data_IF_213582502424
#
_entry.id   IF_213582502424
#
_cell.length_a   1.000
_cell.length_b   1.000
_cell.length_c   1.000
_cell.angle_alpha   90.00
_cell.angle_beta   90.00
_cell.angle_gamma   90.00
#
_symmetry.space_group_name_H-M   'P 1'
#
loop_
_entity.id
_entity.type
_entity.pdbx_description
1 polymer ?
#
# COMPACT_ATOMS: atom_id res chain seq x y z
N UNK A 1 32.92 -40.16 44.25
CA UNK A 1 32.99 -39.04 44.61
C UNK A 1 33.04 -37.95 43.35
N UNK A 2 31.44 -38.09 42.54
CA UNK A 2 30.79 -36.48 43.11
C UNK A 2 31.82 -35.08 42.87
N UNK A 3 31.15 -34.46 41.82
CA UNK A 3 31.29 -33.33 42.19
C UNK A 3 30.77 -32.87 40.59
N UNK A 4 29.96 -32.14 40.31
CA UNK A 4 29.43 -31.52 39.23
C UNK A 4 27.90 -30.96 38.99
N UNK A 5 27.81 -29.66 39.83
CA UNK A 5 26.43 -29.44 39.54
C UNK A 5 26.88 -27.86 40.10
N UNK A 6 26.36 -26.90 39.50
CA UNK A 6 26.51 -25.71 39.52
C UNK A 6 26.96 -24.64 38.83
N UNK A 7 26.65 -24.56 37.31
CA UNK A 7 26.42 -22.89 36.91
C UNK A 7 25.51 -22.48 35.50
N UNK A 8 24.35 -23.03 35.62
CA UNK A 8 23.49 -22.40 35.10
C UNK A 8 22.84 -21.30 34.87
N UNK A 9 22.71 -21.33 36.85
CA UNK A 9 21.75 -20.28 37.28
C UNK A 9 21.62 -18.95 36.78
N UNK A 10 23.31 -18.65 36.66
CA UNK A 10 23.35 -16.99 36.59
C UNK A 10 23.23 -16.29 35.55
N UNK A 11 23.02 -17.04 34.09
CA UNK A 11 22.61 -16.46 32.71
C UNK A 11 21.15 -16.32 32.66
N UNK A 12 20.66 -17.51 32.87
CA UNK A 12 19.22 -17.30 33.16
C UNK A 12 18.47 -16.08 33.61
N UNK A 13 18.88 -16.05 35.15
CA UNK A 13 18.70 -14.62 35.97
C UNK A 13 18.88 -13.27 35.31
N UNK A 14 20.20 -13.07 34.94
CA UNK A 14 20.65 -11.72 33.93
C UNK A 14 19.89 -11.50 32.93
N UNK A 15 19.59 -12.80 32.13
CA UNK A 15 18.99 -12.34 30.89
C UNK A 15 17.08 -11.91 31.42
N UNK A 16 16.66 -12.92 32.62
CA UNK A 16 15.33 -12.47 33.10
C UNK A 16 15.14 -10.63 33.33
N UNK A 17 16.65 -10.53 34.58
CA UNK A 17 16.46 -9.15 34.60
C UNK A 17 16.38 -8.35 33.72
N UNK A 18 17.53 -8.33 32.44
CA UNK A 18 17.94 -7.77 31.02
C UNK A 18 16.14 -7.47 30.40
N UNK A 19 15.64 -8.37 30.70
CA UNK A 19 14.23 -8.42 30.33
C UNK A 19 13.17 -7.81 30.89
N UNK A 20 13.23 -7.69 32.43
CA UNK A 20 12.46 -7.10 32.76
C UNK A 20 12.64 -5.14 33.16
N UNK A 21 14.12 -5.36 32.64
CA UNK A 21 14.54 -3.53 32.84
C UNK A 21 13.99 -3.32 31.38
N UNK A 22 14.40 -3.98 30.57
CA UNK A 22 13.46 -3.42 29.00
C UNK A 22 12.06 -3.57 28.88
N UNK A 23 11.18 -4.21 29.88
CA UNK A 23 10.03 -3.64 30.10
C UNK A 23 9.40 -2.75 30.85
N UNK A 24 10.49 -2.08 31.87
CA UNK A 24 10.92 -0.69 32.50
C UNK A 24 10.82 0.65 31.66
N UNK A 25 12.13 0.46 30.65
CA UNK A 25 12.19 1.53 29.93
C UNK A 25 10.81 1.59 28.67
N UNK A 26 10.69 2.74 28.30
CA UNK A 26 10.21 2.44 27.26
C UNK A 26 10.33 3.20 26.11
N UNK A 27 11.60 3.42 26.07
CA UNK A 27 12.75 3.67 24.94
C UNK A 27 12.91 2.45 24.05
N UNK A 28 13.43 1.60 25.07
CA UNK A 28 13.54 -0.16 24.98
C UNK A 28 13.39 -0.64 24.41
N UNK A 29 11.74 -1.00 24.89
CA UNK A 29 10.06 -1.16 24.56
C UNK A 29 10.05 -0.25 23.02
N UNK A 30 10.04 0.89 22.64
CA UNK A 30 10.02 1.49 21.66
C UNK A 30 10.93 0.73 20.05
N UNK A 31 12.27 0.97 20.59
CA UNK A 31 13.37 0.43 19.81
C UNK A 31 12.76 -0.66 19.61
N UNK A 32 12.99 -1.95 20.48
CA UNK A 32 12.14 -3.47 19.97
C UNK A 32 11.07 -3.64 18.82
N UNK A 33 10.06 -2.61 19.45
CA UNK A 33 8.90 -2.56 18.49
C UNK A 33 9.36 -2.49 17.21
N UNK A 34 10.41 -1.04 16.86
CA UNK A 34 10.63 -0.54 15.53
C UNK A 34 11.47 -1.64 14.90
N UNK A 35 12.79 -1.60 15.79
CA UNK A 35 13.98 -3.03 14.77
C UNK A 35 12.63 -4.14 14.86
N UNK A 36 12.12 -4.66 15.22
CA UNK A 36 11.18 -6.13 14.67
C UNK A 36 10.52 -5.64 13.34
N UNK A 37 9.86 -4.69 13.59
CA UNK A 37 8.90 -4.30 12.19
C UNK A 37 9.98 -4.37 10.97
N UNK A 38 11.17 -3.22 11.17
CA UNK A 38 11.68 -3.01 9.81
C UNK A 38 12.62 -3.73 9.56
N UNK A 39 13.10 -4.84 10.31
CA UNK A 39 13.32 -5.83 9.65
C UNK A 39 12.65 -7.19 9.14
N UNK A 40 11.06 -6.99 8.93
CA UNK A 40 10.25 -7.73 8.54
C UNK A 40 9.91 -7.01 6.68
N UNK A 41 9.97 -5.81 6.88
CA UNK A 41 9.78 -4.74 5.88
C UNK A 41 9.89 -3.05 5.89
N UNK A 42 9.85 -2.65 4.95
CA UNK A 42 9.87 -1.20 5.27
C UNK A 42 8.59 -0.80 5.64
N UNK A 43 8.36 0.16 6.83
CA UNK A 43 7.43 0.66 7.82
C UNK A 43 8.02 2.49 7.44
N UNK A 44 6.51 3.08 7.59
CA UNK A 44 6.28 4.43 7.50
C UNK A 44 6.45 5.13 8.87
N UNK A 45 6.90 5.94 9.34
CA UNK A 45 6.89 6.91 10.30
C UNK A 45 5.85 6.73 11.42
N UNK A 46 4.59 7.32 10.35
CA UNK A 46 3.31 6.73 10.89
C UNK A 46 2.57 5.62 11.39
N UNK A 47 2.54 4.11 10.33
CA UNK A 47 3.01 2.79 10.88
C UNK A 47 3.68 2.12 12.22
N UNK A 48 4.69 3.05 12.28
CA UNK A 48 5.97 2.51 13.55
C UNK A 48 5.00 3.54 14.63
N UNK A 49 4.90 4.54 14.71
CA UNK A 49 4.02 5.66 15.59
C UNK A 49 3.10 4.74 16.30
N UNK A 50 1.94 4.24 15.22
CA UNK A 50 0.64 3.59 15.53
C UNK A 50 1.42 2.06 16.16
N UNK A 51 2.18 1.49 15.61
CA UNK A 51 2.45 0.30 16.28
C UNK A 51 3.27 0.64 17.89
N UNK A 52 3.56 1.32 18.21
CA UNK A 52 4.51 2.20 19.62
C UNK A 52 2.66 2.22 20.38
N UNK A 53 2.11 2.95 19.80
CA UNK A 53 0.88 3.69 20.92
C UNK A 53 0.06 2.17 21.45
N UNK A 54 -0.18 1.15 20.20
CA UNK A 54 -0.55 -0.22 19.92
C UNK A 54 0.00 -1.02 21.53
N UNK A 55 1.52 -1.28 21.55
CA UNK A 55 2.44 -1.79 21.99
C UNK A 55 2.08 -0.75 23.31
N UNK A 56 1.52 0.26 23.81
CA UNK A 56 0.95 1.12 25.31
C UNK A 56 2.97 1.80 25.23
N UNK A 57 3.46 1.94 24.24
CA UNK A 57 4.84 2.98 24.23
C UNK A 57 3.92 4.79 24.51
N UNK A 58 4.54 5.59 25.89
CA UNK A 58 4.06 6.47 25.79
C UNK A 58 4.82 7.31 24.63
N UNK A 59 4.00 8.57 24.33
CA UNK A 59 4.33 9.54 23.44
C UNK A 59 5.26 9.98 23.19
N UNK A 60 5.94 10.67 23.92
CA UNK A 60 7.25 11.10 24.38
C UNK A 60 8.71 10.18 23.79
N UNK A 61 8.21 9.08 24.66
CA UNK A 61 9.56 8.22 24.25
C UNK A 61 9.57 7.36 22.41
N UNK A 62 8.15 7.25 21.90
CA UNK A 62 7.64 6.71 20.58
C UNK A 62 8.40 8.01 19.84
N UNK A 63 7.89 9.03 20.42
CA UNK A 63 8.74 10.13 19.32
C UNK A 63 10.08 10.20 19.69
N UNK A 64 10.70 10.13 20.77
CA UNK A 64 12.55 10.15 20.51
C UNK A 64 12.92 9.50 19.95
N UNK A 65 12.51 8.12 19.82
CA UNK A 65 13.00 6.76 19.07
C UNK A 65 12.70 6.85 17.49
N UNK A 66 11.43 7.77 17.01
CA UNK A 66 11.62 8.23 15.41
C UNK A 66 12.19 9.28 14.93
N UNK A 67 12.54 9.76 15.78
CA UNK A 67 13.67 10.94 15.34
C UNK A 67 15.10 10.44 15.28
N UNK A 68 15.25 9.54 16.10
CA UNK A 68 16.64 8.95 16.42
C UNK A 68 16.58 8.25 15.24
N UNK A 69 15.73 7.29 15.10
CA UNK A 69 15.65 6.35 13.51
C UNK A 69 15.63 6.95 12.29
N UNK A 70 14.30 8.10 12.29
CA UNK A 70 14.81 9.12 10.90
C UNK A 70 15.54 9.52 11.10
N UNK A 71 16.92 9.84 12.03
CA UNK A 71 18.18 10.72 11.85
C UNK A 71 19.43 9.83 11.35
N UNK A 72 18.99 8.42 11.73
CA UNK A 72 20.30 7.53 11.07
C UNK A 72 19.49 6.58 9.56
N UNK A 73 18.46 7.41 9.29
CA UNK A 73 18.20 6.79 7.78
C UNK A 73 17.14 5.44 7.63
N UNK A 74 17.02 4.97 9.17
CA UNK A 74 16.26 3.57 9.42
C UNK A 74 15.09 3.92 8.64
N UNK A 75 14.04 5.11 8.97
CA UNK A 75 12.91 5.35 8.83
C UNK A 75 13.18 6.63 7.42
N UNK A 76 12.65 5.99 5.93
CA UNK A 76 12.78 7.25 5.10
C UNK A 76 11.64 6.89 4.23
N UNK A 77 10.79 7.62 4.65
CA UNK A 77 9.19 7.97 4.34
C UNK A 77 9.08 8.18 2.61
N UNK A 78 10.15 9.27 2.01
CA UNK A 78 10.36 9.20 0.53
C UNK A 78 10.74 7.78 0.53
N UNK A 79 11.57 7.23 0.50
CA UNK A 79 12.01 6.39 0.04
C UNK A 79 10.92 4.90 -0.15
N UNK A 80 10.55 4.97 0.69
CA UNK A 80 9.04 4.31 0.84
C UNK A 80 8.35 4.30 -0.10
N UNK A 81 7.74 5.66 -0.22
CA UNK A 81 6.61 6.45 -1.18
C UNK A 81 6.92 6.22 -2.54
N UNK A 82 8.30 5.98 -3.06
CA UNK A 82 9.38 5.73 -4.37
C UNK A 82 8.99 4.22 -4.67
N UNK A 83 9.06 3.57 -3.53
CA UNK A 83 9.09 1.92 -4.02
C UNK A 83 7.51 1.32 -4.17
N UNK A 84 6.85 2.10 -3.15
CA UNK A 84 5.56 1.75 -2.98
C UNK A 84 4.93 2.20 -4.77
N UNK A 85 4.97 3.41 -5.10
CA UNK A 85 4.31 4.10 -6.46
C UNK A 85 5.47 3.08 -7.55
N UNK A 86 6.12 2.70 -7.71
CA UNK A 86 6.81 1.39 -8.46
C UNK A 86 6.14 0.03 -8.86
N UNK A 87 6.27 -0.29 -7.45
CA UNK A 87 5.82 -1.56 -7.02
C UNK A 87 4.50 -1.79 -7.19
N UNK A 88 3.42 -0.75 -6.60
CA UNK A 88 1.87 -1.12 -7.12
C UNK A 88 1.89 -0.93 -8.96
N UNK A 89 2.34 -0.14 -9.08
CA UNK A 89 2.29 0.63 -10.58
C UNK A 89 2.45 -0.58 -11.54
N UNK A 90 3.83 -1.02 -11.25
CA UNK A 90 3.72 -2.21 -12.15
C UNK A 90 2.96 -3.35 -12.04
N UNK A 91 3.19 -4.26 -10.82
CA UNK A 91 2.18 -4.77 -10.27
C UNK A 91 0.55 -4.90 -10.77
N UNK A 92 -0.10 -4.04 -10.03
CA UNK A 92 -1.41 -4.12 -10.11
C UNK A 92 -1.67 -2.91 -11.34
N UNK A 93 -1.05 -1.99 -11.82
CA UNK A 93 -1.31 -0.89 -12.89
C UNK A 93 -2.66 0.08 -12.21
N UNK A 94 -1.70 0.50 -10.62
CA UNK A 94 -2.37 1.64 -9.97
C UNK A 94 -2.49 2.69 -11.06
N UNK A 95 -3.28 3.59 -10.91
CA UNK A 95 -3.52 5.27 -11.62
C UNK A 95 -2.68 6.27 -10.05
N UNK A 96 -1.94 7.35 -11.03
CA UNK A 96 -1.11 8.08 -9.28
C UNK A 96 -2.20 8.42 -8.81
N UNK A 97 -3.81 8.64 -8.99
CA UNK A 97 -4.50 8.97 -7.77
C UNK A 97 -4.92 8.39 -6.64
N UNK A 98 -5.17 6.41 -7.40
CA UNK A 98 -4.64 5.44 -6.65
C UNK A 98 -3.83 5.69 -5.37
N UNK A 99 -2.40 5.61 -6.29
CA UNK A 99 -1.28 5.48 -5.23
C UNK A 99 -0.94 6.48 -4.19
N UNK A 100 -1.35 7.99 -4.46
CA UNK A 100 -1.77 8.73 -3.60
C UNK A 100 -2.60 8.41 -2.34
N UNK A 101 -3.57 7.51 -3.11
CA UNK A 101 -4.70 7.44 -1.73
C UNK A 101 -3.78 6.42 -1.05
N UNK A 102 -3.63 5.22 -1.64
CA UNK A 102 -3.03 4.43 -0.81
C UNK A 102 -1.56 4.96 0.45
N UNK A 103 -0.78 5.62 -0.18
CA UNK A 103 0.43 6.65 0.34
C UNK A 103 -0.32 7.41 1.82
N UNK A 104 -1.32 7.71 1.29
CA UNK A 104 -2.07 8.75 2.38
C UNK A 104 -2.45 7.75 3.27
N UNK A 105 -3.31 6.42 2.96
CA UNK A 105 -3.50 5.76 4.24
C UNK A 105 -2.38 4.85 4.90
N UNK A 106 -0.79 5.15 4.18
CA UNK A 106 -0.02 4.55 4.91
C UNK A 106 0.31 5.71 5.79
N UNK A 107 0.29 6.86 6.25
CA UNK A 107 0.69 8.14 6.69
C UNK A 107 2.02 8.51 6.29
N UNK A 108 2.30 8.75 4.70
CA UNK A 108 3.13 9.56 4.16
C UNK A 108 2.74 11.07 4.21
N UNK A 109 3.30 12.20 4.09
CA UNK A 109 2.96 13.35 4.27
C UNK A 109 3.00 13.58 3.03
N UNK A 110 1.87 14.63 2.41
CA UNK A 110 1.23 15.14 1.25
C UNK A 110 2.19 15.72 -0.02
N UNK A 111 3.61 16.36 0.55
CA UNK A 111 4.90 16.84 -0.50
C UNK A 111 5.61 15.38 -1.10
N UNK A 112 5.76 14.65 0.01
CA UNK A 112 6.55 13.36 -0.61
C UNK A 112 6.04 12.46 -0.96
N UNK A 113 4.41 12.32 -1.09
CA UNK A 113 3.59 11.42 -2.09
C UNK A 113 3.44 12.33 -3.17
N UNK A 114 3.32 13.60 -3.30
CA UNK A 114 3.44 14.26 -4.59
C UNK A 114 4.64 14.09 -5.82
N UNK A 115 6.17 14.32 -4.99
CA UNK A 115 7.19 13.49 -5.48
C UNK A 115 7.55 12.56 -6.02
N UNK A 116 6.75 11.32 -5.06
CA UNK A 116 7.41 10.24 -5.32
C UNK A 116 5.89 9.94 -6.63
N UNK A 117 4.70 10.19 -6.74
CA UNK A 117 3.76 9.85 -7.90
C UNK A 117 4.28 11.02 -9.44
N UNK A 118 5.04 11.98 -8.80
CA UNK A 118 5.44 12.98 -10.39
C UNK A 118 6.67 12.00 -10.94
N UNK A 119 6.95 11.14 -10.00
CA UNK A 119 8.25 10.44 -11.14
C UNK A 119 7.42 9.69 -11.88
N UNK A 120 6.37 9.01 -11.87
CA UNK A 120 5.70 8.41 -13.01
C UNK A 120 4.98 8.73 -14.22
N UNK A 121 5.48 8.89 -15.50
CA UNK A 121 5.55 9.38 -16.83
C UNK A 121 3.94 9.74 -16.92
N UNK A 122 2.95 10.37 -17.27
CA UNK A 122 2.00 10.19 -17.72
C UNK A 122 1.32 9.72 -18.50
N UNK A 123 2.53 9.73 -20.05
CA UNK A 123 2.17 8.74 -21.17
C UNK A 123 2.21 7.25 -20.85
N UNK A 124 3.35 6.69 -19.37
CA UNK A 124 3.46 5.29 -19.44
C UNK A 124 1.92 4.86 -17.96
N UNK A 125 1.30 5.68 -17.66
CA UNK A 125 0.75 6.05 -17.06
C UNK A 125 -0.79 5.27 -17.66
N UNK A 126 -1.00 6.66 -18.72
CA UNK A 126 -2.17 6.14 -20.31
C UNK A 126 -1.46 4.92 -20.81
N UNK A 127 -0.57 4.59 -21.35
CA UNK A 127 -0.06 2.95 -21.73
C UNK A 127 -0.42 1.98 -20.83
N UNK A 128 -0.22 2.10 -19.60
CA UNK A 128 -0.37 1.02 -18.90
C UNK A 128 -1.74 0.93 -18.81
N UNK A 129 -3.04 1.71 -18.16
CA UNK A 129 -4.56 1.85 -18.45
C UNK A 129 -4.80 1.19 -19.75
N UNK A 130 -4.46 1.62 -20.79
CA UNK A 130 -4.66 1.07 -22.39
C UNK A 130 -4.09 -0.73 -22.30
N UNK A 131 -3.08 -0.72 -22.00
CA UNK A 131 -2.61 -2.57 -21.46
C UNK A 131 -3.71 -3.39 -20.82
N UNK A 132 -4.36 -2.71 -19.93
CA UNK A 132 -5.36 -3.40 -18.88
C UNK A 132 -6.74 -3.55 -19.62
N UNK A 133 -7.09 -2.50 -20.43
CA UNK A 133 -7.70 -2.30 -21.02
C UNK A 133 -8.33 -3.39 -22.35
N UNK A 134 -7.30 -3.55 -23.15
CA UNK A 134 -6.48 -4.50 -23.82
C UNK A 134 -7.16 -6.18 -23.41
N UNK A 135 -6.67 -6.29 -22.13
CA UNK A 135 -6.48 -7.93 -21.63
C UNK A 135 -7.77 -7.81 -21.01
N UNK A 136 -8.59 -7.07 -20.68
CA UNK A 136 -9.79 -7.16 -19.83
C UNK A 136 -11.04 -7.06 -21.65
N UNK A 137 -10.98 -6.53 -22.62
CA UNK A 137 -11.62 -6.54 -23.69
C UNK A 137 -11.04 -7.74 -24.51
N UNK A 138 -10.26 -8.49 -24.56
CA UNK A 138 -9.81 -9.62 -24.99
C UNK A 138 -10.18 -10.96 -24.08
N UNK A 139 -10.02 -10.64 -22.91
CA UNK A 139 -11.10 -11.97 -21.92
C UNK A 139 -12.22 -11.88 -21.73
N UNK A 140 -13.09 -10.89 -22.47
CA UNK A 140 -14.49 -10.70 -22.62
C UNK A 140 -15.15 -11.01 -23.54
N UNK A 141 -14.26 -11.18 -24.81
CA UNK A 141 -14.73 -11.27 -26.85
C UNK A 141 -16.10 -12.02 -26.12
N UNK A 142 -16.43 -13.17 -25.69
CA UNK A 142 -18.05 -14.11 -26.16
C UNK A 142 -19.00 -12.99 -25.45
N UNK A 143 -18.66 -12.03 -24.47
CA UNK A 143 -19.61 -11.33 -23.96
C UNK A 143 -20.62 -10.20 -24.92
N UNK A 144 -21.61 -9.93 -24.31
CA UNK A 144 -22.37 -8.27 -25.25
C UNK A 144 -21.28 -7.41 -24.94
N UNK A 145 -21.79 -7.02 -26.09
CA UNK A 145 -20.22 -5.54 -26.16
C UNK A 145 -20.57 -4.30 -25.00
N UNK A 146 -21.74 -3.95 -24.09
CA UNK A 146 -22.27 -3.46 -23.03
C UNK A 146 -21.58 -3.97 -21.86
N UNK A 147 -21.23 -5.23 -21.63
CA UNK A 147 -21.10 -5.87 -20.53
C UNK A 147 -19.77 -5.81 -20.49
N UNK A 148 -18.96 -5.88 -21.76
CA UNK A 148 -17.52 -5.31 -21.76
C UNK A 148 -16.88 -4.04 -21.13
N UNK A 149 -17.82 -3.68 -22.11
CA UNK A 149 -17.65 -1.58 -21.83
C UNK A 149 -17.59 -1.38 -20.15
N UNK A 150 -19.01 -2.06 -19.54
CA UNK A 150 -18.91 -2.19 -18.73
C UNK A 150 -18.20 -2.72 -17.13
N UNK A 151 -17.62 -3.98 -17.49
CA UNK A 151 -16.95 -4.52 -17.02
C UNK A 151 -15.17 -3.86 -16.86
N UNK A 152 -14.83 -3.30 -18.06
CA UNK A 152 -13.54 -2.26 -18.53
C UNK A 152 -13.56 -0.93 -17.35
N UNK A 153 -14.82 -0.31 -17.99
CA UNK A 153 -14.78 0.88 -17.35
C UNK A 153 -14.48 0.19 -15.57
N UNK A 154 -15.78 0.17 -15.37
CA UNK A 154 -15.42 -0.77 -13.29
C UNK A 154 -14.31 -1.14 -12.88
N UNK A 155 -12.94 -1.56 -14.02
CA UNK A 155 -11.75 -2.26 -13.65
C UNK A 155 -10.87 -0.80 -13.43
N UNK A 156 -10.89 -0.01 -14.26
CA UNK A 156 -10.18 1.29 -14.24
C UNK A 156 -10.72 2.13 -13.44
N UNK A 157 -11.77 2.18 -13.33
CA UNK A 157 -12.46 2.63 -11.96
C UNK A 157 -12.02 2.54 -10.19
N UNK A 158 -12.23 1.27 -10.25
CA UNK A 158 -11.16 0.52 -9.33
C UNK A 158 -9.46 1.17 -8.78
N UNK A 159 -9.27 1.02 -9.78
CA UNK A 159 -7.55 1.14 -10.46
C UNK A 159 -7.59 2.80 -10.18
N UNK A 160 -8.58 4.04 -10.28
CA UNK A 160 -8.30 5.29 -9.90
C UNK A 160 -7.73 5.75 -11.03
N UNK A 161 -8.29 5.33 -12.03
CA UNK A 161 -8.43 6.12 -13.40
C UNK A 161 -9.07 6.62 -14.04
N UNK A 162 -9.55 8.45 -14.32
CA UNK A 162 -11.08 9.04 -14.74
C UNK A 162 -11.53 8.64 -15.40
N UNK A 163 -12.69 8.89 -15.38
CA UNK A 163 -13.79 8.21 -16.43
C UNK A 163 -14.02 8.49 -17.77
N UNK A 164 -13.46 9.96 -18.33
CA UNK A 164 -12.89 10.07 -19.22
C UNK A 164 -12.06 9.98 -19.94
N UNK A 165 -10.47 8.96 -19.57
CA UNK A 165 -9.75 8.70 -20.18
C UNK A 165 -9.77 6.92 -20.08
N UNK A 166 -10.99 6.59 -18.95
CA UNK A 166 -11.36 5.08 -19.45
C UNK A 166 -12.46 5.06 -20.38
N UNK A 167 -13.53 5.92 -20.61
CA UNK A 167 -14.11 5.68 -22.03
C UNK A 167 -13.48 6.08 -23.24
N UNK A 168 -12.43 6.84 -23.45
CA UNK A 168 -11.54 7.13 -24.89
C UNK A 168 -11.13 5.91 -24.92
N UNK A 169 -10.18 4.99 -24.01
CA UNK A 169 -9.19 4.01 -24.00
C UNK A 169 -10.16 3.09 -24.90
N UNK A 170 -12.04 2.47 -24.02
CA UNK A 170 -12.25 1.24 -24.22
C UNK A 170 -12.97 1.36 -25.49
N UNK A 171 -13.70 2.97 -26.35
CA UNK A 171 -13.65 3.34 -27.45
C UNK A 171 -12.48 2.83 -27.93
N UNK A 172 -11.22 3.38 -28.25
CA UNK A 172 -10.50 3.15 -29.36
C UNK A 172 -9.78 1.71 -29.68
N UNK A 173 -10.21 0.78 -28.59
CA UNK A 173 -9.83 -0.69 -28.51
C UNK A 173 -10.64 -1.43 -29.29
N UNK A 174 -12.50 -1.16 -29.05
CA UNK A 174 -13.54 -1.74 -29.77
C UNK A 174 -13.18 -1.03 -31.16
N UNK A 175 -12.68 -0.01 -31.31
CA UNK A 175 -12.87 0.72 -32.93
C UNK A 175 -11.59 -0.20 -33.44
N UNK A 176 -10.44 -0.70 -33.27
CA UNK A 176 -9.41 -1.66 -33.10
C UNK A 176 -9.85 -3.06 -33.74
N UNK A 177 -10.62 -3.31 -32.52
CA UNK A 177 -11.38 -4.99 -32.89
C UNK A 177 -12.58 -5.06 -34.12
N UNK A 178 -12.55 -3.60 -34.48
CA UNK A 178 -13.84 -3.76 -35.46
C UNK A 178 -14.73 -4.18 -34.75
N UNK A 179 -15.24 -3.47 -34.14
CA UNK A 179 -16.21 -3.64 -33.00
C UNK A 179 -16.84 -2.45 -33.46
N UNK A 180 -17.73 -1.91 -34.23
CA UNK A 180 -18.67 -0.53 -34.51
C UNK A 180 -20.17 -1.02 -33.88
N UNK A 181 -20.15 -1.44 -33.08
CA UNK A 181 -21.20 -1.48 -32.12
C UNK A 181 -21.89 0.02 -31.45
N UNK A 182 -22.71 0.83 -31.73
CA UNK A 182 -23.41 1.98 -31.86
C UNK A 182 -24.01 1.54 -30.32
N UNK A 183 -22.99 2.14 -29.24
CA UNK A 183 -22.96 2.03 -27.89
C UNK A 183 -22.87 3.47 -27.98
N UNK A 184 -24.13 3.98 -26.98
CA UNK A 184 -23.73 5.37 -26.80
C UNK A 184 -22.90 5.43 -25.24
N UNK A 185 -21.68 5.88 -25.64
CA UNK A 185 -20.88 5.92 -24.29
C UNK A 185 -20.81 7.03 -23.49
N UNK A 186 -21.93 7.66 -24.04
CA UNK A 186 -22.03 9.15 -22.94
C UNK A 186 -23.08 8.57 -22.04
N UNK A 187 -24.48 7.81 -22.63
CA UNK A 187 -25.19 7.55 -21.71
C UNK A 187 -24.70 6.32 -20.15
N UNK A 188 -23.64 5.78 -20.40
CA UNK A 188 -22.48 5.22 -19.68
C UNK A 188 -21.99 5.80 -19.03
N UNK A 189 -21.41 7.02 -19.15
CA UNK A 189 -21.12 8.02 -18.50
C UNK A 189 -22.08 9.05 -17.42
N UNK A 190 -22.97 8.61 -17.12
CA UNK A 190 -24.02 9.36 -15.89
C UNK A 190 -23.25 8.66 -14.74
N UNK A 191 -22.41 9.47 -13.71
CA UNK A 191 -21.90 8.86 -12.53
C UNK A 191 -23.55 8.37 -11.59
N UNK A 192 -23.61 7.02 -12.04
CA UNK A 192 -24.24 5.87 -10.89
C UNK A 192 -24.07 5.82 -9.30
N UNK A 193 -24.61 7.25 -8.63
CA UNK A 193 -24.55 7.67 -7.12
C UNK A 193 -24.46 6.26 -6.09
N UNK A 194 -24.95 5.52 -6.48
CA UNK A 194 -24.83 4.15 -5.37
C UNK A 194 -23.64 3.13 -5.55
N UNK A 195 -22.07 3.34 -5.52
CA UNK A 195 -21.45 2.70 -4.91
C UNK A 195 -20.56 2.86 -4.05
N UNK A 196 -21.66 3.55 -3.16
CA UNK A 196 -20.53 3.68 -1.69
C UNK A 196 -21.49 2.78 -0.88
N UNK A 197 -20.55 1.71 -0.64
CA UNK A 197 -20.85 0.60 0.70
C UNK A 197 -20.84 -0.83 -0.13
N UNK A 198 -19.15 -1.14 -0.05
CA UNK A 198 -19.07 -2.63 0.16
C UNK A 198 -17.53 -2.40 0.83
N UNK A 199 -17.35 -2.37 2.20
CA UNK A 199 -16.39 -2.35 3.25
C UNK A 199 -16.00 -4.09 3.13
N UNK A 200 -15.86 -4.13 2.53
CA UNK A 200 -14.72 -5.53 2.57
C UNK A 200 -13.41 -5.52 3.06
N UNK A 201 -12.97 -5.38 4.62
CA UNK A 201 -12.12 -5.51 5.04
C UNK A 201 -11.72 -7.01 5.26
N UNK A 202 -11.45 -7.36 3.79
CA UNK A 202 -10.50 -8.52 4.29
C UNK A 202 -9.46 -8.26 5.07
N UNK A 203 -9.24 -8.71 6.15
CA UNK A 203 -7.74 -8.99 7.05
C UNK A 203 -6.80 -10.18 6.22
N UNK A 204 -6.34 -9.83 5.83
CA UNK A 204 -5.05 -10.93 5.49
C UNK A 204 -4.09 -10.95 6.63
N UNK A 205 -4.61 -11.98 7.60
CA UNK A 205 -3.80 -12.06 8.75
C UNK A 205 -2.11 -12.86 7.87
N UNK A 206 -1.32 -12.38 8.23
CA UNK A 206 -0.12 -12.59 8.22
C UNK A 206 0.25 -13.05 9.44
N UNK A 207 -0.48 -14.64 9.39
CA UNK A 207 0.48 -15.41 10.49
C UNK A 207 1.96 -15.56 10.21
N UNK A 208 2.94 -15.69 10.98
CA UNK A 208 3.63 -16.24 11.82
C UNK A 208 4.25 -14.99 12.51
#
# INVERSE_FOLDING_TARGET
MTRNGRASGSGEAAASEAKARDAQDPEARARQICLRLLAAAPRTRAQLAQAMHRGGVPAEAAKAILVRFTDAGLIDDAAFARAWVESRHHSRGLSKRSLSAELRRNGVENEQISEAVDILDPEQEVATARRLVERKMASTRGRPPETRVRQAAGMLARKGYPPGLAFRLIREVMQAEGAEAAIDLDELNEPDVDLCDNDHTRDVGYSL
#
